data_IF_407229049074
#
_entry.id   IF_407229049074
#
_cell.length_a   1.000
_cell.length_b   1.000
_cell.length_c   1.000
_cell.angle_alpha   90.00
_cell.angle_beta   90.00
_cell.angle_gamma   90.00
#
_symmetry.space_group_name_H-M   'P 1'
#
loop_
_entity.id
_entity.type
_entity.pdbx_description
1 polymer ?
#
# COMPACT_ATOMS: atom_id res chain seq x y z
N UNK A 1 18.59 29.06 -38.63
CA UNK A 1 17.45 28.28 -38.21
C UNK A 1 16.98 28.10 -37.16
N UNK A 2 15.72 28.98 -36.22
CA UNK A 2 15.51 28.49 -34.88
C UNK A 2 14.47 27.08 -34.64
N UNK A 3 14.35 26.57 -33.76
CA UNK A 3 12.93 25.79 -33.61
C UNK A 3 13.12 25.42 -31.88
N UNK A 4 12.17 26.64 -31.44
CA UNK A 4 12.61 25.66 -29.89
C UNK A 4 11.38 25.22 -29.58
N UNK A 5 11.61 23.82 -28.91
CA UNK A 5 10.36 23.37 -28.31
C UNK A 5 11.41 23.40 -26.73
N UNK A 6 9.92 23.79 -26.08
CA UNK A 6 9.91 23.97 -24.75
C UNK A 6 10.60 23.22 -24.05
N UNK A 7 12.22 23.07 -23.62
CA UNK A 7 12.73 22.33 -22.54
C UNK A 7 12.21 22.36 -21.03
N UNK A 8 11.22 21.62 -20.87
CA UNK A 8 10.86 21.01 -19.68
C UNK A 8 12.05 20.31 -18.60
N UNK A 9 12.89 21.00 -18.27
CA UNK A 9 14.16 20.16 -17.16
C UNK A 9 13.28 20.00 -16.13
N UNK A 10 12.55 19.05 -16.23
CA UNK A 10 12.15 18.05 -14.54
C UNK A 10 13.30 17.42 -13.88
N UNK A 11 13.76 18.88 -12.99
CA UNK A 11 14.94 18.32 -11.98
C UNK A 11 13.71 17.42 -10.91
N UNK A 12 13.59 16.25 -10.97
CA UNK A 12 13.21 15.37 -10.41
C UNK A 12 13.53 15.49 -8.97
N UNK A 13 13.83 15.88 -8.00
CA UNK A 13 14.42 15.69 -6.77
C UNK A 13 14.72 14.05 -6.31
N UNK A 14 15.73 13.68 -6.32
CA UNK A 14 15.02 11.87 -6.13
C UNK A 14 15.92 11.55 -4.88
N UNK A 15 15.76 12.80 -4.23
CA UNK A 15 16.18 12.35 -2.47
C UNK A 15 14.81 11.76 -2.02
N UNK A 16 14.59 10.47 -1.94
CA UNK A 16 13.81 9.69 -0.82
C UNK A 16 13.58 9.82 0.39
N UNK A 17 12.47 10.92 0.96
CA UNK A 17 12.52 11.09 1.96
C UNK A 17 11.77 9.57 3.24
N UNK A 18 11.77 9.70 4.70
CA UNK A 18 11.11 8.87 5.18
C UNK A 18 9.78 8.77 4.69
N UNK A 19 9.21 9.70 4.71
CA UNK A 19 7.93 10.06 4.43
C UNK A 19 7.41 9.47 3.31
N UNK A 20 8.39 10.40 1.91
CA UNK A 20 7.98 9.42 0.28
C UNK A 20 7.74 8.00 0.40
N UNK A 21 8.87 7.15 1.20
CA UNK A 21 9.05 5.72 1.13
C UNK A 21 7.70 5.10 2.18
N UNK A 22 7.30 5.77 3.53
CA UNK A 22 6.36 5.33 4.20
C UNK A 22 4.98 5.64 3.45
N UNK A 23 4.60 6.53 1.79
CA UNK A 23 3.70 6.90 1.59
C UNK A 23 3.51 5.17 0.34
N UNK A 24 4.56 5.40 -0.09
CA UNK A 24 4.94 4.46 -1.35
C UNK A 24 4.63 2.74 -0.82
N UNK A 25 5.04 2.65 0.30
CA UNK A 25 4.62 1.26 1.00
C UNK A 25 2.98 1.04 1.32
N UNK A 26 2.78 2.22 1.87
CA UNK A 26 1.08 2.24 1.91
C UNK A 26 0.43 2.38 0.65
N UNK A 27 0.55 3.06 -0.72
CA UNK A 27 -0.11 2.96 -2.18
C UNK A 27 0.39 1.84 -2.52
N UNK A 28 1.28 0.70 -2.16
CA UNK A 28 1.66 -0.40 -3.01
C UNK A 28 0.82 -1.45 -1.44
N UNK A 29 0.35 -1.24 -0.53
CA UNK A 29 0.05 -1.88 0.32
C UNK A 29 -1.31 -2.13 -0.22
N UNK A 30 -2.27 -0.84 -0.36
CA UNK A 30 -3.42 -0.93 -0.85
C UNK A 30 -4.04 -1.51 -2.27
N UNK A 31 -2.35 -0.76 -3.34
CA UNK A 31 -2.79 -1.88 -4.65
C UNK A 31 -2.93 -3.61 -4.34
N UNK A 32 -1.90 -3.90 -3.14
CA UNK A 32 -2.29 -5.84 -3.07
C UNK A 32 -3.38 -5.96 -2.62
N UNK A 33 -3.97 -5.23 -1.48
CA UNK A 33 -5.22 -6.03 -0.81
C UNK A 33 -6.32 -5.30 -2.09
N UNK A 34 -6.37 -4.37 -2.66
CA UNK A 34 -7.59 -4.72 -3.85
C UNK A 34 -7.46 -5.71 -4.80
N UNK A 35 -6.55 -5.72 -5.01
CA UNK A 35 -5.99 -7.31 -6.22
C UNK A 35 -6.48 -8.29 -5.16
N UNK A 36 -6.37 -8.64 -3.93
CA UNK A 36 -6.47 -10.01 -2.61
C UNK A 36 -7.76 -9.85 -2.80
N UNK A 37 -8.68 -8.91 -2.84
CA UNK A 37 -10.42 -8.97 -2.66
C UNK A 37 -11.07 -9.24 -4.13
N UNK A 38 -10.48 -8.75 -5.44
CA UNK A 38 -10.80 -9.68 -6.49
C UNK A 38 -10.68 -10.68 -6.78
N UNK A 39 -9.32 -11.22 -6.14
CA UNK A 39 -8.75 -13.34 -5.98
C UNK A 39 -9.35 -13.65 -5.48
N UNK A 40 -10.52 -13.04 -4.05
CA UNK A 40 -11.46 -13.87 -2.97
C UNK A 40 -12.63 -13.67 -3.16
N UNK A 41 -13.13 -12.96 -4.64
CA UNK A 41 -14.43 -12.53 -4.96
C UNK A 41 -14.73 -11.57 -4.13
N UNK A 42 -14.39 -10.60 -3.11
CA UNK A 42 -15.05 -9.50 -2.43
C UNK A 42 -15.37 -8.71 -3.91
N UNK A 43 -16.30 -7.81 -3.26
CA UNK A 43 -16.45 -6.41 -4.13
C UNK A 43 -15.71 -5.48 -3.72
N UNK A 44 -15.59 -4.19 -4.73
CA UNK A 44 -14.76 -2.94 -3.85
C UNK A 44 -15.42 -2.54 -2.84
N UNK A 45 -17.16 -2.55 -3.11
CA UNK A 45 -18.09 -1.98 -2.22
C UNK A 45 -18.54 -2.60 -0.74
N UNK A 46 -17.39 -3.52 -0.74
CA UNK A 46 -17.64 -4.58 0.71
C UNK A 46 -16.87 -4.31 1.33
N UNK A 47 -17.42 -3.84 2.84
CA UNK A 47 -16.16 -4.07 4.03
C UNK A 47 -15.66 -4.77 4.27
N UNK A 48 -14.23 -4.54 5.07
CA UNK A 48 -13.26 -5.70 5.12
C UNK A 48 -12.98 -5.89 6.26
N UNK A 49 -12.13 -6.68 7.02
CA UNK A 49 -11.19 -6.86 8.07
C UNK A 49 -10.02 -7.65 6.90
N UNK A 50 -8.93 -6.78 7.65
CA UNK A 50 -7.16 -6.50 7.44
C UNK A 50 -6.50 -6.96 8.08
N UNK A 51 -5.76 -8.12 7.82
CA UNK A 51 -4.71 -8.70 9.23
C UNK A 51 -3.39 -8.92 8.58
N UNK A 52 -2.53 -8.05 8.71
CA UNK A 52 -1.21 -8.30 8.13
C UNK A 52 -0.05 -8.41 9.08
N UNK A 53 0.84 -9.24 8.23
CA UNK A 53 1.95 -9.36 9.37
C UNK A 53 3.27 -8.87 8.08
N UNK A 54 4.37 -7.95 8.57
CA UNK A 54 5.48 -7.02 7.86
C UNK A 54 6.40 -6.90 8.52
N UNK A 55 7.76 -6.64 8.20
CA UNK A 55 9.14 -6.43 9.51
C UNK A 55 8.68 -5.07 9.66
N UNK A 56 9.42 -4.21 10.68
CA UNK A 56 9.13 -3.38 11.50
C UNK A 56 9.13 -1.64 10.78
N UNK A 57 10.20 -2.02 9.89
CA UNK A 57 9.91 -0.76 8.42
C UNK A 57 8.37 -0.20 8.00
N UNK A 58 8.23 -1.92 7.29
CA UNK A 58 6.55 -1.67 6.84
C UNK A 58 5.96 -1.51 7.44
N UNK A 59 5.38 -1.71 8.68
CA UNK A 59 4.47 -1.76 9.43
C UNK A 59 4.60 -0.63 10.11
N UNK A 60 5.73 0.36 10.30
CA UNK A 60 5.60 1.45 10.96
C UNK A 60 5.06 2.49 9.66
N UNK A 61 5.32 2.39 8.30
CA UNK A 61 4.87 2.58 7.38
C UNK A 61 3.04 2.75 7.22
N UNK A 62 3.14 1.31 7.33
CA UNK A 62 1.67 0.92 7.16
C UNK A 62 0.55 1.73 8.05
N UNK A 63 1.07 1.67 9.87
CA UNK A 63 0.79 2.48 10.48
C UNK A 63 0.56 4.00 10.83
N UNK A 64 1.58 4.48 9.90
CA UNK A 64 1.90 6.01 9.61
C UNK A 64 0.68 6.22 8.93
N UNK A 65 0.52 5.35 7.78
CA UNK A 65 -0.81 5.36 7.11
C UNK A 65 -2.11 4.78 7.11
N UNK A 66 -2.78 4.32 8.59
CA UNK A 66 -3.03 3.88 8.28
C UNK A 66 -4.78 4.45 8.40
N UNK A 67 -4.99 5.12 8.41
CA UNK A 67 -6.17 5.94 7.96
C UNK A 67 -6.06 6.17 6.71
N UNK A 68 -5.50 6.45 5.57
CA UNK A 68 -5.36 6.63 4.37
C UNK A 68 -5.60 4.92 3.93
N UNK A 69 -5.08 3.72 4.05
CA UNK A 69 -5.02 2.50 3.81
C UNK A 69 -6.57 2.00 4.29
N UNK A 70 -7.44 2.15 5.60
CA UNK A 70 -8.40 2.24 5.77
C UNK A 70 -9.57 2.78 4.69
N UNK A 71 -9.71 3.95 4.98
CA UNK A 71 -10.12 4.31 3.99
C UNK A 71 -10.41 3.95 2.49
N UNK A 72 -9.33 3.57 1.63
CA UNK A 72 -9.04 3.15 0.42
C UNK A 72 -9.74 1.73 0.37
N UNK A 73 -9.20 1.08 1.04
CA UNK A 73 -9.79 -0.66 1.08
C UNK A 73 -11.61 -0.72 1.71
N UNK A 74 -11.80 0.19 2.61
CA UNK A 74 -12.99 0.20 3.22
C UNK A 74 -13.06 -1.18 4.15
N UNK A 75 -11.78 -1.28 4.58
CA UNK A 75 -11.26 -1.63 6.14
C UNK A 75 -11.99 -1.76 7.29
N UNK A 76 -12.90 -2.24 8.08
CA UNK A 76 -13.72 -1.85 9.20
C UNK A 76 -12.66 -2.10 10.70
N UNK A 77 -11.14 -3.32 10.30
CA UNK A 77 -10.24 -4.05 10.82
C UNK A 77 -9.08 -3.96 10.04
N UNK A 78 -7.91 -2.89 10.75
CA UNK A 78 -6.63 -3.11 10.46
C UNK A 78 -5.32 -3.16 11.28
N UNK A 79 -5.02 -4.61 11.49
CA UNK A 79 -4.27 -5.21 12.31
C UNK A 79 -3.12 -5.72 12.20
N UNK A 80 -2.56 -5.88 13.17
CA UNK A 80 -1.02 -6.58 13.01
C UNK A 80 -1.07 -8.38 13.33
N UNK A 81 -1.19 -9.03 12.56
CA UNK A 81 -1.10 -10.65 12.96
C UNK A 81 -0.56 -11.02 12.62
N UNK A 82 0.54 -11.96 13.06
CA UNK A 82 1.25 -13.19 12.58
C UNK A 82 1.18 -14.24 11.78
N UNK A 83 -0.51 -14.68 11.70
CA UNK A 83 -1.18 -15.88 10.98
C UNK A 83 -1.37 -15.48 9.58
N UNK A 84 -1.13 -14.17 9.25
CA UNK A 84 -1.60 -13.95 7.87
C UNK A 84 -1.23 -14.73 6.83
N UNK A 85 -1.81 -15.05 5.41
CA UNK A 85 -1.64 -16.11 5.29
C UNK A 85 -1.29 -16.09 3.42
N UNK A 86 -1.89 -14.73 2.79
CA UNK A 86 -1.46 -14.27 1.66
C UNK A 86 0.22 -13.41 1.80
N UNK A 87 0.64 -14.37 1.03
CA UNK A 87 2.22 -13.70 0.76
C UNK A 87 2.72 -12.34 -0.53
N UNK A 88 3.06 -11.50 -0.23
CA UNK A 88 3.10 -10.19 -0.93
C UNK A 88 4.33 -9.53 -0.77
N UNK A 89 5.32 -9.30 -2.12
CA UNK A 89 6.32 -7.61 -2.23
C UNK A 89 6.17 -6.71 -2.07
N UNK A 90 6.29 -5.81 -1.43
CA UNK A 90 6.21 -4.60 -1.08
C UNK A 90 7.38 -3.85 -1.50
N UNK A 91 7.95 -3.18 -2.61
CA UNK A 91 9.30 -2.48 -2.89
C UNK A 91 10.31 -3.47 -2.33
N UNK A 92 10.43 -4.85 -2.70
CA UNK A 92 12.12 -5.46 -2.04
C UNK A 92 11.52 -6.00 -0.59
N UNK A 93 10.54 -5.64 0.12
CA UNK A 93 9.78 -6.07 1.57
C UNK A 93 8.66 -7.31 1.64
N UNK A 94 8.99 -8.11 1.68
CA UNK A 94 8.54 -8.96 2.68
C UNK A 94 6.88 -9.35 3.03
N UNK A 95 5.75 -8.91 2.71
CA UNK A 95 4.42 -8.55 3.57
C UNK A 95 3.33 -9.84 3.24
N UNK A 96 2.57 -9.94 4.59
CA UNK A 96 1.69 -10.73 4.41
C UNK A 96 0.48 -10.51 4.68
N UNK A 97 -1.04 -10.90 4.01
CA UNK A 97 -2.17 -9.77 4.31
C UNK A 97 -3.10 -11.04 4.28
N UNK A 98 -4.36 -10.99 5.00
CA UNK A 98 -5.39 -11.79 5.11
C UNK A 98 -6.57 -10.94 5.60
N UNK A 99 -7.25 -11.08 4.03
CA UNK A 99 -8.56 -9.97 4.16
C UNK A 99 -9.79 -11.13 4.56
N UNK A 100 -10.69 -10.90 5.18
CA UNK A 100 -12.15 -11.21 5.14
C UNK A 100 -13.44 -10.34 4.85
N UNK A 101 -14.42 -11.11 5.01
CA UNK A 101 -15.92 -9.74 4.78
C UNK A 101 -15.95 -9.69 6.26
N UNK A 102 -16.35 -7.97 6.20
CA UNK A 102 -16.77 -7.49 7.82
C UNK A 102 -18.68 -8.10 7.74
#
# INVERSE_FOLDING_TARGET
>A
AAASEDGVTIALNTELTPELIAEGYAREFVSKVQNLRKETGLEVTDRIEVEYAAGPEVAAALESFRDYITNETLSSTFEAAADAEHEFDLNGKNCKVTVRKA
#
